data_IF_638416988718
#
_entry.id   IF_638416988718
#
_cell.length_a   1.000
_cell.length_b   1.000
_cell.length_c   1.000
_cell.angle_alpha   90.00
_cell.angle_beta   90.00
_cell.angle_gamma   90.00
#
_symmetry.space_group_name_H-M   'P 1'
#
loop_
_entity.id
_entity.type
_entity.pdbx_description
1 polymer ?
#
# COMPACT_ATOMS: atom_id res chain seq x y z
N UNK A 1 -22.06 -22.56 3.48
CA UNK A 1 -22.49 -21.35 4.14
C UNK A 1 -21.68 -20.52 4.43
N UNK A 2 -21.90 -19.27 4.10
CA UNK A 2 -20.36 -18.57 3.70
C UNK A 2 -20.33 -18.61 5.71
N UNK A 3 -19.16 -18.34 6.06
CA UNK A 3 -18.43 -18.80 7.55
C UNK A 3 -18.53 -17.05 8.10
N UNK A 4 -18.80 -16.55 7.05
CA UNK A 4 -18.38 -14.80 7.81
C UNK A 4 -19.74 -13.67 7.91
N UNK A 5 -20.37 -14.22 7.59
CA UNK A 5 -21.83 -13.36 7.59
C UNK A 5 -21.75 -12.48 6.71
N UNK A 6 -22.51 -11.40 6.01
CA UNK A 6 -23.03 -10.84 4.86
C UNK A 6 -22.29 -8.60 5.55
N UNK A 7 -21.42 -8.61 4.85
CA UNK A 7 -20.87 -6.93 5.90
C UNK A 7 -22.17 -6.03 5.42
N UNK A 8 -22.50 -5.76 6.80
CA UNK A 8 -23.41 -4.43 7.06
C UNK A 8 -22.83 -2.98 7.31
N UNK A 9 -21.61 -3.06 7.71
CA UNK A 9 -20.72 -2.10 7.71
C UNK A 9 -19.27 -1.87 7.78
N UNK A 10 -18.34 -1.10 8.35
CA UNK A 10 -17.16 -0.63 9.14
C UNK A 10 -16.25 -1.91 9.98
N UNK A 11 -17.17 -1.84 10.90
CA UNK A 11 -16.56 -2.92 12.12
C UNK A 11 -16.70 -3.87 11.53
N UNK A 12 -17.53 -4.47 10.35
CA UNK A 12 -17.22 -6.21 10.31
C UNK A 12 -15.96 -6.58 9.36
N UNK A 13 -15.46 -4.92 8.46
CA UNK A 13 -14.30 -5.36 8.00
C UNK A 13 -12.91 -5.36 8.87
N UNK A 14 -13.21 -4.46 10.07
CA UNK A 14 -12.24 -4.73 11.02
C UNK A 14 -12.43 -6.37 12.00
N UNK A 15 -13.28 -6.50 11.80
CA UNK A 15 -13.53 -8.13 12.48
C UNK A 15 -12.70 -9.01 11.78
N UNK A 16 -13.09 -8.84 10.11
CA UNK A 16 -13.03 -9.69 9.45
C UNK A 16 -11.00 -9.60 8.89
N UNK A 17 -10.42 -8.46 9.06
CA UNK A 17 -8.95 -7.99 9.27
C UNK A 17 -8.50 -8.96 10.32
N UNK A 18 -8.92 -8.97 11.40
CA UNK A 18 -8.55 -9.40 12.86
C UNK A 18 -8.54 -11.09 12.68
N UNK A 19 -9.66 -11.68 12.00
CA UNK A 19 -9.86 -13.02 12.09
C UNK A 19 -9.10 -13.76 10.75
N UNK A 20 -9.14 -13.42 9.35
CA UNK A 20 -8.33 -13.85 8.30
C UNK A 20 -6.80 -13.11 8.62
N UNK A 21 -6.56 -12.63 9.10
CA UNK A 21 -5.20 -11.71 9.16
C UNK A 21 -4.83 -11.10 7.98
N UNK A 22 -5.55 -11.41 6.92
CA UNK A 22 -4.93 -10.89 5.84
C UNK A 22 -6.21 -10.61 4.74
N UNK A 23 -6.59 -9.49 4.13
CA UNK A 23 -7.93 -9.56 3.96
C UNK A 23 -7.07 -8.32 2.58
N UNK A 24 -7.19 -9.00 1.20
CA UNK A 24 -7.19 -8.02 -0.11
C UNK A 24 -8.60 -7.65 -0.31
N UNK A 25 -8.23 -6.23 -0.54
CA UNK A 25 -9.64 -5.36 -1.08
C UNK A 25 -9.84 -5.97 -2.14
N UNK A 26 -9.50 -6.33 -3.64
CA UNK A 26 -9.57 -6.59 -4.50
C UNK A 26 -9.97 -7.90 -4.78
N UNK A 27 -11.25 -8.56 -5.54
CA UNK A 27 -11.35 -10.05 -6.38
C UNK A 27 -9.34 -10.34 -6.75
N UNK A 28 -9.11 -11.78 -6.43
CA UNK A 28 -8.19 -12.03 -6.91
C UNK A 28 -8.35 -13.55 -7.40
N UNK A 29 -7.10 -14.38 -7.78
CA UNK A 29 -6.46 -15.80 -8.30
C UNK A 29 -7.37 -16.60 -6.61
N UNK A 30 -7.64 -16.73 -5.65
CA UNK A 30 -7.96 -17.29 -4.82
C UNK A 30 -9.46 -16.82 -4.31
N UNK A 31 -10.33 -17.44 -4.44
CA UNK A 31 -11.84 -17.37 -4.11
C UNK A 31 -12.15 -17.16 -2.99
N UNK A 32 -13.33 -16.40 -2.58
CA UNK A 32 -13.54 -16.01 -1.49
C UNK A 32 -12.94 -15.53 -0.08
N UNK A 33 -11.57 -14.80 -0.74
CA UNK A 33 -10.75 -14.37 0.09
C UNK A 33 -10.73 -12.55 0.03
N UNK A 34 -11.41 -11.82 -0.76
CA UNK A 34 -11.57 -10.85 -0.89
C UNK A 34 -12.61 -9.74 -0.27
N UNK A 35 -12.22 -8.76 0.08
CA UNK A 35 -13.64 -7.43 0.50
C UNK A 35 -14.71 -7.55 -0.58
N UNK A 36 -14.06 -7.36 -1.69
CA UNK A 36 -15.01 -7.11 -3.03
C UNK A 36 -16.13 -8.32 -3.16
N UNK A 37 -15.41 -10.08 -3.08
CA UNK A 37 -16.64 -10.95 -2.60
C UNK A 37 -17.18 -11.12 -1.05
N UNK A 38 -17.03 -10.65 -0.50
CA UNK A 38 -17.54 -10.70 0.96
C UNK A 38 -18.87 -9.57 0.93
N UNK A 39 -18.80 -8.01 0.42
CA UNK A 39 -19.22 -7.00 0.35
C UNK A 39 -20.08 -6.82 -0.23
N UNK A 40 -21.43 -6.71 0.08
CA UNK A 40 -22.54 -6.22 -0.32
C UNK A 40 -22.33 -5.03 -1.99
N UNK A 41 -22.59 -5.07 -3.21
CA UNK A 41 -22.12 -4.12 -4.13
C UNK A 41 -22.72 -2.74 -3.85
N UNK A 42 -24.25 -2.67 -2.97
CA UNK A 42 -24.42 -1.33 -2.40
C UNK A 42 -23.21 -0.76 -1.33
N UNK A 43 -21.96 -1.72 -1.04
CA UNK A 43 -21.12 -0.19 -0.30
C UNK A 43 -20.42 0.23 -1.30
N UNK A 44 -20.44 -0.61 -2.89
CA UNK A 44 -19.05 -0.22 -3.55
C UNK A 44 -19.57 1.22 -4.62
N UNK A 45 -20.69 1.39 -4.62
CA UNK A 45 -21.50 2.08 -5.73
C UNK A 45 -22.39 2.96 -5.24
N UNK A 46 -22.38 3.58 -3.72
CA UNK A 46 -23.60 4.42 -3.50
C UNK A 46 -23.03 5.58 -3.77
N UNK A 47 -23.30 6.40 -3.79
CA UNK A 47 -22.92 8.19 -4.03
C UNK A 47 -23.88 8.82 -2.53
N UNK A 48 -24.26 8.44 -2.14
CA UNK A 48 -26.22 9.13 -0.90
C UNK A 48 -25.07 8.60 0.28
N UNK A 49 -23.89 7.29 0.71
CA UNK A 49 -23.77 7.33 1.99
C UNK A 49 -22.52 6.35 1.73
N UNK A 50 -21.33 6.61 2.94
CA UNK A 50 -19.93 6.79 2.80
C UNK A 50 -19.85 4.77 2.45
N UNK A 51 -19.22 4.09 2.07
CA UNK A 51 -18.98 2.90 1.80
C UNK A 51 -17.27 2.44 1.46
N UNK A 52 -16.96 1.45 0.82
CA UNK A 52 -15.74 0.88 0.80
C UNK A 52 -14.64 1.61 0.17
N UNK A 53 -15.10 2.49 -0.67
CA UNK A 53 -13.60 3.73 -0.58
C UNK A 53 -13.04 4.44 0.70
N UNK A 54 -14.61 5.22 1.05
CA UNK A 54 -14.28 5.77 1.99
C UNK A 54 -14.00 5.16 3.59
N UNK A 55 -14.14 4.23 3.52
CA UNK A 55 -14.18 3.17 4.98
C UNK A 55 -12.45 2.93 5.02
N UNK A 56 -11.70 3.11 4.01
CA UNK A 56 -10.13 2.63 3.99
C UNK A 56 -9.02 3.29 5.09
N UNK A 57 -9.38 4.62 4.95
CA UNK A 57 -8.88 5.38 6.11
C UNK A 57 -9.03 5.29 7.66
N UNK A 58 -10.33 5.28 8.45
CA UNK A 58 -10.84 4.91 9.17
C UNK A 58 -10.40 3.60 9.15
N UNK A 59 -10.51 2.07 8.94
CA UNK A 59 -10.06 1.36 8.90
C UNK A 59 -8.49 1.13 9.68
N UNK A 60 -7.83 1.89 8.66
CA UNK A 60 -6.57 1.37 9.10
C UNK A 60 -6.12 2.13 10.12
N UNK A 61 -6.80 3.38 11.03
CA UNK A 61 -6.77 3.38 12.12
C UNK A 61 -7.26 2.68 13.15
N UNK A 62 -8.50 2.23 13.13
CA UNK A 62 -9.03 1.50 13.57
C UNK A 62 -8.68 0.56 13.90
N UNK A 63 -8.25 -0.70 13.09
CA UNK A 63 -7.51 -1.96 12.97
C UNK A 63 -6.33 -1.48 13.27
N UNK A 64 -5.35 -0.84 13.45
CA UNK A 64 -4.20 -0.62 13.51
C UNK A 64 -3.53 -1.43 12.55
N UNK A 65 -3.69 -1.76 11.36
CA UNK A 65 -3.58 -2.83 10.35
C UNK A 65 -2.59 -1.84 9.23
N UNK A 66 -1.38 -3.10 8.73
CA UNK A 66 -0.62 -2.14 7.79
C UNK A 66 -1.72 -2.44 6.28
N UNK A 67 -1.82 -1.26 5.67
CA UNK A 67 -2.36 -1.30 4.33
C UNK A 67 -1.27 -0.81 3.46
N UNK A 68 -1.50 -1.09 2.17
CA UNK A 68 -0.87 -1.12 1.13
C UNK A 68 -0.60 -2.06 0.08
N UNK A 69 -0.14 -2.09 -1.36
CA UNK A 69 -0.14 -2.90 -2.12
C UNK A 69 0.82 -3.93 -2.40
N UNK A 70 0.42 -5.27 -1.33
CA UNK A 70 1.23 -5.89 -0.86
C UNK A 70 1.00 -7.50 -1.88
N UNK A 71 0.21 -7.32 -2.50
CA UNK A 71 -0.46 -8.87 -3.18
C UNK A 71 -0.61 -8.13 -4.95
N UNK A 72 0.50 -8.77 -6.06
CA UNK A 72 0.31 -8.10 -7.52
C UNK A 72 0.29 -6.63 -7.49
N UNK A 73 0.33 -5.86 -6.70
CA UNK A 73 0.33 -4.61 -6.85
C UNK A 73 -1.01 -4.19 -6.25
N UNK A 74 -1.86 -4.90 -5.85
CA UNK A 74 -2.95 -4.59 -5.31
C UNK A 74 -3.17 -4.51 -4.28
N UNK A 75 -3.78 -3.56 -3.36
CA UNK A 75 -4.30 -3.31 -2.29
C UNK A 75 -4.76 -4.71 -0.88
N UNK A 76 -4.14 -4.58 0.08
CA UNK A 76 -4.41 -6.18 1.13
C UNK A 76 -4.24 -5.14 2.27
N UNK A 77 -5.23 -5.28 3.27
CA UNK A 77 -4.89 -5.39 4.72
C UNK A 77 -4.53 -6.18 5.45
N UNK A 78 -3.59 -5.95 6.20
CA UNK A 78 -2.65 -7.02 7.25
C UNK A 78 -2.49 -7.22 8.33
N UNK A 79 -3.01 -7.68 9.31
CA UNK A 79 -3.42 -7.18 10.70
C UNK A 79 -2.01 -7.43 11.22
N UNK A 80 -1.86 -6.83 12.70
CA UNK A 80 -0.80 -6.21 12.93
C UNK A 80 -0.48 -7.29 13.89
N UNK A 81 -0.67 -8.35 13.77
CA UNK A 81 -0.03 -9.82 14.46
C UNK A 81 0.65 -10.33 13.46
N UNK A 82 0.22 -10.38 11.77
CA UNK A 82 0.64 -10.77 11.04
C UNK A 82 1.83 -9.93 10.38
N UNK A 83 1.56 -8.70 10.12
CA UNK A 83 2.44 -8.02 9.94
C UNK A 83 3.79 -8.23 9.98
N UNK A 84 4.72 -8.82 11.03
CA UNK A 84 5.75 -8.64 11.19
C UNK A 84 6.82 -9.97 10.45
N UNK A 85 5.64 -11.10 10.41
CA UNK A 85 6.30 -12.23 9.77
C UNK A 85 6.52 -11.67 8.41
N UNK A 86 4.98 -11.06 7.88
CA UNK A 86 5.11 -10.89 6.08
C UNK A 86 6.08 -10.21 5.86
N UNK A 87 6.64 -9.27 6.51
CA UNK A 87 7.72 -8.45 6.31
C UNK A 87 9.10 -9.05 6.66
N UNK A 88 9.02 -10.26 7.28
CA UNK A 88 10.29 -10.50 7.62
C UNK A 88 10.80 -11.35 6.49
N UNK A 89 9.96 -12.05 5.89
CA UNK A 89 10.04 -12.92 4.66
C UNK A 89 10.10 -12.16 3.12
N UNK A 90 9.53 -11.46 3.22
CA UNK A 90 9.37 -10.34 2.11
C UNK A 90 10.89 -9.49 1.91
N UNK A 91 11.30 -9.12 2.92
CA UNK A 91 12.38 -8.22 2.88
C UNK A 91 13.69 -9.16 2.59
N UNK A 92 13.53 -10.07 3.00
CA UNK A 92 14.39 -11.74 2.82
C UNK A 92 14.80 -11.41 1.29
N UNK A 93 13.76 -11.70 0.87
CA UNK A 93 13.33 -12.26 -0.70
C UNK A 93 14.08 -11.02 -1.47
N UNK A 94 14.10 -9.66 -1.13
CA UNK A 94 14.54 -8.81 -2.32
C UNK A 94 15.35 -7.36 -1.92
N UNK A 95 16.20 -6.94 -2.93
CA UNK A 95 16.94 -6.21 -2.74
C UNK A 95 16.71 -4.65 -3.72
N UNK A 96 16.46 -3.65 -2.20
CA UNK A 96 16.28 -2.27 -3.37
C UNK A 96 16.81 -1.96 -4.00
N UNK A 97 16.19 -1.41 -5.18
CA UNK A 97 16.84 -0.52 -6.21
C UNK A 97 18.16 0.93 -5.64
N UNK A 98 18.41 1.75 -6.14
CA UNK A 98 18.90 3.23 -5.57
C UNK A 98 17.89 3.94 -5.57
N UNK A 99 17.08 4.11 -6.40
CA UNK A 99 15.37 5.00 -6.64
C UNK A 99 14.62 4.73 -5.49
N UNK A 100 14.47 3.26 -5.33
CA UNK A 100 13.49 3.08 -4.00
C UNK A 100 14.38 3.31 -2.65
N UNK A 101 15.88 2.87 -2.36
CA UNK A 101 16.46 3.39 -1.26
C UNK A 101 16.37 4.70 -1.25
N UNK A 102 16.35 5.53 -1.86
CA UNK A 102 16.31 7.20 -2.03
C UNK A 102 14.66 7.72 -1.68
N UNK A 103 13.99 7.26 -2.09
CA UNK A 103 12.20 6.61 -1.73
C UNK A 103 12.39 6.95 -0.08
N UNK A 104 12.93 5.84 0.07
CA UNK A 104 12.56 4.91 1.07
C UNK A 104 13.16 5.75 2.90
N UNK A 105 14.83 6.51 2.12
CA UNK A 105 15.10 7.48 3.05
C UNK A 105 14.55 8.94 3.19
N UNK A 106 14.10 9.01 2.01
CA UNK A 106 13.12 10.49 2.46
C UNK A 106 11.92 10.24 3.43
N UNK A 107 11.02 9.11 3.20
CA UNK A 107 10.34 8.54 4.27
C UNK A 107 10.36 8.17 5.49
N UNK A 108 11.85 8.12 5.82
CA UNK A 108 12.53 7.89 6.94
C UNK A 108 12.62 9.06 7.47
N UNK A 109 13.49 10.26 6.98
CA UNK A 109 13.27 11.53 7.38
C UNK A 109 12.70 12.04 7.42
N UNK A 110 10.97 11.97 6.90
CA UNK A 110 9.54 13.08 7.57
C UNK A 110 8.96 11.45 7.50
N UNK A 111 8.08 11.95 8.96
CA UNK A 111 6.87 10.87 9.23
C UNK A 111 6.15 10.50 8.64
N UNK A 112 5.77 10.98 7.95
CA UNK A 112 4.42 10.96 6.57
C UNK A 112 4.36 11.61 5.44
N UNK A 113 4.37 10.93 3.91
CA UNK A 113 4.11 12.31 2.95
C UNK A 113 3.27 11.50 2.12
N UNK A 114 2.30 13.03 1.63
CA UNK A 114 1.10 12.37 0.71
C UNK A 114 2.06 12.35 -0.97
N UNK A 115 1.45 11.58 -1.72
CA UNK A 115 2.35 11.21 -3.40
C UNK A 115 2.49 12.28 -3.85
N UNK A 116 2.22 13.27 -3.61
CA UNK A 116 2.44 14.48 -4.43
C UNK A 116 4.22 15.56 -3.41
N UNK A 117 3.72 15.52 -2.41
CA UNK A 117 5.20 15.64 -1.31
C UNK A 117 6.23 14.49 -1.70
N UNK A 118 6.00 13.30 -1.42
CA UNK A 118 7.15 12.11 -1.83
C UNK A 118 7.96 12.50 -3.34
N UNK A 119 7.05 12.70 -4.78
CA UNK A 119 7.52 13.41 -5.21
C UNK A 119 8.33 14.53 -5.73
N UNK A 120 8.17 15.46 -5.17
CA UNK A 120 8.23 16.98 -4.74
C UNK A 120 9.96 16.49 -3.99
N UNK A 121 10.04 16.14 -2.96
CA UNK A 121 11.59 15.50 -2.21
C UNK A 121 12.73 14.73 -2.57
N UNK A 122 11.47 13.60 -3.74
CA UNK A 122 12.35 12.66 -4.88
C UNK A 122 12.95 12.91 -5.82
N UNK A 123 12.19 14.46 -6.36
CA UNK A 123 12.66 14.77 -7.94
C UNK A 123 11.84 14.18 -9.21
N UNK A 124 10.62 12.93 -8.36
CA UNK A 124 9.72 13.12 -9.26
C UNK A 124 8.91 13.98 -10.01
N UNK A 125 8.96 15.16 -9.94
CA UNK A 125 7.82 16.48 -10.33
C UNK A 125 8.49 16.36 -11.29
N UNK A 126 7.33 16.60 -12.44
CA UNK A 126 7.38 17.06 -13.64
C UNK A 126 7.87 18.74 -13.58
N UNK A 127 8.49 19.18 -14.35
CA UNK A 127 8.30 20.75 -14.46
C UNK A 127 6.64 20.73 -14.95
N UNK A 128 6.26 21.83 -14.78
CA UNK A 128 4.72 21.85 -15.48
C UNK A 128 5.38 22.88 -16.72
N UNK A 129 5.52 21.94 -18.14
CA UNK A 129 5.72 23.02 -19.08
C UNK A 129 4.66 24.16 -19.15
N UNK A 130 4.70 25.20 -19.18
CA UNK A 130 3.92 25.93 -19.30
C UNK A 130 4.33 26.54 -20.87
N UNK A 131 3.00 26.57 -21.45
CA UNK A 131 3.12 26.63 -22.74
C UNK A 131 4.26 27.09 -22.98
N UNK A 132 4.60 26.31 -24.33
CA UNK A 132 5.84 26.68 -25.30
C UNK A 132 5.92 28.20 -25.57
N UNK A 133 7.12 28.53 -24.96
CA UNK A 133 7.64 29.79 -25.12
C UNK A 133 9.16 29.52 -26.22
N UNK A 134 8.55 30.44 -27.26
CA UNK A 134 9.59 30.42 -28.54
C UNK A 134 11.19 30.17 -28.04
N UNK A 135 11.57 31.36 -26.76
CA UNK A 135 12.81 31.23 -26.66
C UNK A 135 13.21 30.31 -25.37
N UNK A 136 12.35 29.40 -25.06
CA UNK A 136 12.24 28.38 -24.09
C UNK A 136 13.43 27.12 -24.75
N UNK A 137 13.14 26.98 -25.64
CA UNK A 137 13.65 25.62 -25.94
C UNK A 137 15.54 25.54 -25.80
N UNK A 138 15.52 27.04 -25.49
CA UNK A 138 17.48 26.88 -24.95
C UNK A 138 17.58 26.99 -23.30
N UNK A 139 17.06 26.98 -22.82
CA UNK A 139 16.57 27.07 -21.27
C UNK A 139 16.51 25.35 -20.97
N UNK A 140 15.70 24.36 -21.54
CA UNK A 140 15.67 23.27 -21.46
C UNK A 140 17.03 22.28 -21.72
N UNK A 141 17.91 22.92 -22.85
CA UNK A 141 19.26 22.46 -23.39
C UNK A 141 20.19 22.98 -22.19
N UNK A 142 19.91 23.91 -21.40
CA UNK A 142 21.13 24.09 -20.62
C UNK A 142 21.02 23.37 -19.61
N UNK A 143 19.61 23.33 -18.73
CA UNK A 143 18.96 22.48 -17.57
C UNK A 143 19.72 20.82 -17.67
N UNK A 144 19.60 20.37 -19.70
CA UNK A 144 20.02 18.87 -19.54
C UNK A 144 21.55 18.75 -19.58
N UNK A 145 22.59 20.25 -19.80
CA UNK A 145 23.78 20.20 -19.56
C UNK A 145 24.06 20.53 -18.22
N UNK A 146 23.25 20.98 -17.56
CA UNK A 146 23.83 21.74 -16.45
C UNK A 146 23.09 20.43 -15.09
N UNK A 147 21.82 19.87 -15.30
CA UNK A 147 21.46 18.41 -14.59
C UNK A 147 22.86 17.53 -14.42
N UNK A 148 23.18 16.90 -13.42
CA UNK A 148 23.86 15.79 -12.54
C UNK A 148 22.46 14.33 -13.51
N UNK A 149 22.43 14.45 -14.67
CA UNK A 149 22.02 13.00 -15.19
C UNK A 149 23.04 12.12 -15.68
N UNK A 150 23.18 11.24 -14.62
CA UNK A 150 24.51 10.27 -14.10
C UNK A 150 24.12 9.51 -15.49
N UNK A 151 23.25 9.17 -16.58
CA UNK A 151 23.03 8.46 -17.95
C UNK A 151 22.27 7.39 -17.35
N UNK A 152 21.64 7.67 -16.10
CA UNK A 152 21.22 6.22 -15.69
C UNK A 152 19.50 6.43 -15.93
N UNK A 153 18.84 5.27 -16.18
CA UNK A 153 17.09 5.33 -16.73
C UNK A 153 17.03 5.24 -15.52
N UNK A 154 15.81 6.19 -14.72
CA UNK A 154 15.36 6.38 -13.38
C UNK A 154 14.25 5.57 -13.68
N UNK A 155 13.81 4.34 -12.18
CA UNK A 155 12.65 3.58 -12.58
C UNK A 155 11.23 4.95 -12.20
N UNK A 156 10.29 4.40 -12.72
CA UNK A 156 9.09 5.17 -12.51
C UNK A 156 9.02 5.43 -11.28
N UNK A 157 8.16 6.57 -10.88
CA UNK A 157 8.09 6.88 -9.24
C UNK A 157 6.51 5.99 -8.65
N UNK A 158 5.47 5.52 -9.80
CA UNK A 158 4.42 5.07 -8.94
C UNK A 158 5.15 2.83 -8.68
N UNK A 159 6.32 3.00 -9.82
CA UNK A 159 6.86 1.61 -9.65
C UNK A 159 7.35 1.04 -8.92
N UNK A 160 8.68 2.20 -8.34
CA UNK A 160 9.44 2.17 -7.44
C UNK A 160 8.63 2.12 -6.04
N UNK A 161 7.54 3.02 -5.99
CA UNK A 161 6.73 3.08 -5.08
C UNK A 161 5.57 1.41 -4.44
N UNK A 162 5.24 1.17 -5.59
CA UNK A 162 4.53 0.17 -5.54
C UNK A 162 5.37 -1.17 -5.26
N UNK A 163 6.78 -1.14 -6.03
CA UNK A 163 7.66 -2.39 -5.31
C UNK A 163 8.04 -2.18 -3.84
N UNK A 164 8.30 -0.93 -3.12
CA UNK A 164 8.63 -0.89 -2.19
C UNK A 164 7.14 -1.28 -0.99
N UNK A 165 5.99 -0.79 -1.72
CA UNK A 165 4.70 -1.67 -0.67
C UNK A 165 4.86 -2.89 -0.69
N UNK A 166 4.94 -3.57 -1.69
CA UNK A 166 5.17 -5.29 -2.41
C UNK A 166 5.92 -5.37 -1.41
N UNK A 167 7.27 -4.90 -1.22
CA UNK A 167 8.25 -5.87 -0.20
C UNK A 167 8.27 -5.51 1.12
N UNK A 168 7.02 -4.57 1.35
CA UNK A 168 6.94 -4.17 2.81
C UNK A 168 7.47 -3.20 3.30
N UNK A 169 8.26 -2.56 2.84
CA UNK A 169 8.99 -0.93 3.41
C UNK A 169 8.04 0.14 3.28
N UNK A 170 7.02 0.77 2.68
CA UNK A 170 6.22 0.88 2.64
C UNK A 170 4.72 0.91 2.75
N UNK A 171 4.27 1.63 3.53
CA UNK A 171 2.72 1.66 3.67
C UNK A 171 1.90 2.91 3.39
N UNK A 172 0.88 2.74 3.10
CA UNK A 172 -0.21 3.98 3.43
C UNK A 172 -1.20 4.22 4.50
N UNK A 173 -0.81 4.92 5.33
CA UNK A 173 -1.08 4.92 6.77
C UNK A 173 -2.14 5.55 7.20
N UNK A 174 -2.90 7.13 5.80
CA UNK A 174 -4.44 7.29 5.87
C UNK A 174 -4.69 7.77 4.17
N UNK A 175 -6.16 8.64 4.20
CA UNK A 175 -6.26 8.84 3.02
C UNK A 175 -6.62 10.74 3.31
N UNK A 176 -6.30 11.41 2.39
CA UNK A 176 -6.55 12.77 2.71
C UNK A 176 -7.26 13.15 1.62
N UNK A 177 -8.56 13.78 2.04
CA UNK A 177 -9.80 14.51 0.94
C UNK A 177 -9.68 15.77 0.56
N UNK A 178 -9.91 16.32 -0.33
CA UNK A 178 -10.17 17.82 -0.77
C UNK A 178 -11.35 18.26 0.17
N UNK A 179 -11.43 19.31 0.53
CA UNK A 179 -12.58 19.85 1.15
C UNK A 179 -12.79 21.42 0.19
N UNK A 180 -14.11 21.58 0.09
CA UNK A 180 -15.09 22.49 -0.60
C UNK A 180 -15.05 23.85 0.59
N UNK A 181 -15.25 24.41 -0.03
CA UNK A 181 -15.48 25.86 0.97
C UNK A 181 -16.65 25.70 2.30
N UNK A 182 -17.71 24.81 2.09
CA UNK A 182 -18.39 24.09 3.11
C UNK A 182 -17.85 23.08 4.52
N UNK A 183 -16.76 22.79 3.85
CA UNK A 183 -15.81 21.30 4.34
C UNK A 183 -16.49 20.30 4.05
N UNK A 184 -17.41 19.85 3.14
CA UNK A 184 -17.51 19.10 2.61
C UNK A 184 -16.27 18.28 1.91
N UNK A 185 -16.19 16.96 2.28
CA UNK A 185 -14.92 15.98 1.35
C UNK A 185 -15.77 16.14 -0.01
N UNK A 186 -14.85 16.23 -0.92
CA UNK A 186 -14.74 15.90 -2.53
C UNK A 186 -13.74 15.25 -3.17
N UNK A 187 -14.08 14.49 -4.21
CA UNK A 187 -12.74 13.65 -4.96
C UNK A 187 -12.07 12.62 -4.42
N UNK A 188 -11.15 11.99 -5.07
CA UNK A 188 -10.25 10.78 -4.34
C UNK A 188 -9.34 11.10 -3.28
N UNK A 189 -9.51 10.58 -2.27
CA UNK A 189 -8.72 10.23 -1.09
C UNK A 189 -7.29 9.70 -1.86
N UNK A 190 -6.52 11.24 -1.33
CA UNK A 190 -4.92 11.02 -1.51
C UNK A 190 -4.23 10.18 -0.41
N UNK A 191 -3.65 9.06 -0.78
CA UNK A 191 -2.98 8.36 -0.08
C UNK A 191 -1.74 8.94 0.75
N UNK A 192 -1.54 8.98 1.96
CA UNK A 192 -0.37 9.51 2.72
C UNK A 192 0.22 8.51 3.12
N UNK A 193 1.62 8.41 2.69
CA UNK A 193 2.82 7.14 2.40
C UNK A 193 3.68 7.11 4.06
N UNK A 194 4.06 6.09 5.11
CA UNK A 194 4.77 6.17 5.80
C UNK A 194 6.03 4.73 5.80
N UNK A 195 6.86 4.46 6.54
CA UNK A 195 7.39 3.39 6.92
C UNK A 195 6.85 2.88 8.05
N UNK A 196 6.95 1.38 7.96
CA UNK A 196 6.17 0.55 8.67
C UNK A 196 6.77 0.62 10.31
N UNK A 197 8.22 1.14 10.34
CA UNK A 197 8.94 1.53 11.33
C UNK A 197 8.58 2.27 12.32
N UNK A 198 7.84 3.88 11.60
CA UNK A 198 7.27 4.58 12.14
C UNK A 198 6.10 4.35 12.59
N UNK A 199 5.16 3.78 11.96
CA UNK A 199 3.59 3.65 12.06
C UNK A 199 3.62 2.64 13.30
N UNK A 200 4.52 1.59 13.15
CA UNK A 200 4.11 0.36 14.58
C UNK A 200 4.86 0.65 15.63
N UNK A 201 5.89 1.25 15.49
CA UNK A 201 7.59 1.11 16.10
C UNK A 201 8.39 0.09 15.59
N UNK A 202 9.68 0.23 15.34
CA UNK A 202 10.68 -0.85 15.58
C UNK A 202 10.40 -1.98 16.11
N UNK A 203 10.52 -1.87 17.32
CA UNK A 203 10.27 -3.33 17.77
C UNK A 203 9.10 -4.23 17.97
N UNK A 204 7.95 -3.61 17.13
CA UNK A 204 6.91 -4.18 16.74
C UNK A 204 7.22 -5.25 15.34
N UNK A 205 8.23 -4.50 14.86
CA UNK A 205 9.01 -5.79 13.84
C UNK A 205 9.43 -6.50 13.67
N UNK A 206 10.20 -6.72 15.02
CA UNK A 206 10.87 -7.76 15.47
C UNK A 206 10.13 -9.08 15.21
N UNK A 207 10.61 -9.89 14.94
CA UNK A 207 10.47 -11.83 14.84
C UNK A 207 11.63 -12.37 15.54
N UNK A 208 11.41 -13.41 16.79
CA UNK A 208 12.31 -14.74 16.56
C UNK A 208 11.84 -15.86 15.91
N UNK A 209 12.09 -15.16 14.51
CA UNK A 209 11.92 -16.49 13.73
C UNK A 209 12.91 -15.80 12.70
N UNK A 210 13.18 -16.82 12.01
CA UNK A 210 13.83 -17.25 10.51
C UNK A 210 12.53 -16.68 9.33
N UNK A 211 13.23 -15.66 8.14
CA UNK A 211 12.40 -15.59 7.16
C UNK A 211 11.13 -16.55 6.61
N UNK A 212 11.92 -17.98 6.60
CA UNK A 212 11.56 -19.46 6.46
C UNK A 212 10.67 -19.73 7.50
N UNK A 213 10.29 -19.78 8.21
CA UNK A 213 9.52 -19.77 9.56
C UNK A 213 8.41 -18.97 9.06
N UNK A 214 9.02 -17.59 9.01
CA UNK A 214 7.42 -16.79 9.04
C UNK A 214 6.83 -17.04 8.03
N UNK A 215 7.40 -17.75 6.77
CA UNK A 215 6.79 -18.18 5.88
C UNK A 215 5.97 -18.83 5.62
N UNK A 216 6.19 -19.85 6.62
CA UNK A 216 5.74 -21.18 6.54
C UNK A 216 4.39 -21.26 7.72
N UNK A 217 4.84 -20.33 8.97
CA UNK A 217 3.85 -19.89 9.97
C UNK A 217 2.43 -19.19 8.87
N UNK A 218 2.99 -18.36 7.92
CA UNK A 218 1.83 -17.57 7.15
C UNK A 218 1.07 -18.74 6.66
N UNK A 219 1.44 -19.48 5.35
CA UNK A 219 0.99 -20.61 4.68
C UNK A 219 0.27 -21.72 5.41
N UNK A 220 0.93 -22.06 6.85
CA UNK A 220 -0.06 -22.60 7.67
C UNK A 220 -1.58 -22.02 8.10
N UNK A 221 -1.21 -20.79 8.34
CA UNK A 221 -2.53 -19.73 8.52
C UNK A 221 -3.66 -19.83 7.10
N UNK A 222 -2.68 -19.66 6.23
CA UNK A 222 -3.79 -19.72 4.65
C UNK A 222 -4.54 -20.94 4.61
N UNK A 223 -3.70 -21.04 4.92
CA UNK A 223 -4.58 -23.28 4.20
C UNK A 223 -5.30 -23.47 5.42
N UNK A 224 -5.34 -23.12 6.65
CA UNK A 224 -6.37 -22.83 7.75
C UNK A 224 -7.51 -22.15 6.74
N UNK A 225 -7.79 -21.07 6.98
CA UNK A 225 -8.35 -20.19 6.42
C UNK A 225 -9.40 -20.34 5.50
N UNK A 226 -8.38 -20.60 3.97
CA UNK A 226 -8.42 -20.75 2.42
C UNK A 226 -8.88 -22.54 2.02
N UNK A 227 -9.17 -23.34 3.01
CA UNK A 227 -9.00 -25.00 2.40
C UNK A 227 -9.04 -25.33 1.85
N UNK A 228 -9.75 -24.64 0.30
CA UNK A 228 -10.19 -24.63 -1.23
C UNK A 228 -8.82 -24.41 -2.34
N UNK A 229 -7.83 -23.23 -1.42
CA UNK A 229 -7.12 -22.80 -2.62
C UNK A 229 -5.82 -23.65 -2.63
N UNK A 230 -5.51 -23.82 -3.84
CA UNK A 230 -4.38 -24.44 -4.28
C UNK A 230 -2.68 -23.92 -3.45
N UNK A 231 -1.75 -24.78 -3.18
CA UNK A 231 -0.24 -24.18 -2.67
C UNK A 231 0.23 -23.63 -3.73
N UNK A 232 0.05 -23.37 -4.89
CA UNK A 232 0.63 -22.70 -6.19
C UNK A 232 -0.04 -20.57 -5.70
N UNK A 233 -1.23 -20.74 -5.48
CA UNK A 233 -2.19 -19.71 -4.99
C UNK A 233 -1.43 -19.04 -4.01
N UNK A 234 -1.55 -20.15 -2.72
CA UNK A 234 -0.93 -19.44 -1.12
C UNK A 234 0.43 -18.79 -1.26
N UNK A 235 1.26 -19.90 -2.08
CA UNK A 235 2.54 -19.58 -2.15
C UNK A 235 2.29 -17.90 -3.15
N UNK A 236 2.12 -18.47 -3.91
CA UNK A 236 2.32 -16.23 -4.78
C UNK A 236 1.80 -15.25 -4.11
N UNK A 237 1.29 -15.50 -3.02
CA UNK A 237 0.54 -14.63 -2.11
C UNK A 237 1.64 -14.12 -1.30
N UNK A 238 2.89 -14.74 -1.04
CA UNK A 238 4.40 -14.53 -0.30
C UNK A 238 5.27 -14.39 -0.98
N UNK A 239 4.93 -14.72 -2.04
CA UNK A 239 6.17 -14.81 -3.02
C UNK A 239 6.27 -12.77 -3.40
#
# INVERSE_FOLDING_TARGET
MDRYGKIEGMEDIVDLIDELGFLPFFRNPIEGWSLEEKTPPEFWFNDDNDGDWEWKGPIISRSESAYGKFYRGKAVWISRGWYPDFVNYRRFRRHLTADEKFILETLKGEDSLLSKELKAFTGYSRPRTKAIDPFGERLTHLNSMLGDDDGRQREGFETALTHLQMAGYVIISDFEYSRDRKGNTYGWGVARYTTPESYFGESTLHVDRTPHESRDRILAHLRKILPRATEEQLASFIA
#
